data_IF_876225443570
#
_entry.id   IF_876225443570
#
_cell.length_a   1.000
_cell.length_b   1.000
_cell.length_c   1.000
_cell.angle_alpha   90.00
_cell.angle_beta   90.00
_cell.angle_gamma   90.00
#
_symmetry.space_group_name_H-M   'P 1'
#
loop_
_entity.id
_entity.type
_entity.pdbx_description
1 polymer ?
#
# COMPACT_ATOMS: atom_id res chain seq x y z
N UNK A 1 9.33 14.89 -4.89
CA UNK A 1 9.17 13.54 -4.81
C UNK A 1 8.09 12.73 -6.30
N UNK A 2 8.24 12.26 -7.19
CA UNK A 2 7.51 11.67 -8.10
C UNK A 2 7.05 9.76 -7.09
N UNK A 3 6.26 9.44 -8.63
CA UNK A 3 5.73 7.92 -7.96
C UNK A 3 6.97 7.32 -8.25
N UNK A 4 7.88 7.90 -9.13
CA UNK A 4 9.22 7.31 -9.15
C UNK A 4 10.46 7.17 -8.02
N UNK A 5 10.19 8.30 -7.27
CA UNK A 5 10.98 8.11 -6.33
C UNK A 5 10.49 7.65 -4.96
N UNK A 6 8.70 7.44 -4.50
CA UNK A 6 8.37 6.66 -3.74
C UNK A 6 8.95 4.98 -4.02
N UNK A 7 8.71 4.78 -5.84
CA UNK A 7 8.84 3.39 -6.35
C UNK A 7 10.26 3.20 -5.81
N UNK A 8 11.54 3.80 -5.82
CA UNK A 8 12.61 3.65 -5.87
C UNK A 8 13.01 3.38 -4.29
N UNK A 9 12.29 4.44 -3.73
CA UNK A 9 11.87 4.21 -1.66
C UNK A 9 12.25 2.95 -1.24
N UNK A 10 11.35 2.54 -2.09
CA UNK A 10 10.43 0.84 -1.69
C UNK A 10 11.57 -0.02 -1.87
N UNK A 11 11.63 0.58 -3.41
CA UNK A 11 12.68 -1.05 -4.39
C UNK A 11 13.83 -1.24 -3.48
N UNK A 12 14.77 -0.14 -3.06
CA UNK A 12 16.12 0.23 -2.83
C UNK A 12 16.04 -0.21 -1.17
N UNK A 13 14.99 -0.12 -0.62
CA UNK A 13 15.13 -0.83 1.12
C UNK A 13 15.61 -2.05 1.55
N UNK A 14 16.13 -1.53 2.39
CA UNK A 14 17.10 -2.97 3.28
C UNK A 14 16.16 -3.50 4.35
N UNK A 15 15.10 -4.50 3.56
CA UNK A 15 14.14 -5.64 4.46
C UNK A 15 15.51 -6.09 5.53
N UNK A 16 14.91 -5.41 7.11
CA UNK A 16 15.24 -6.18 8.02
C UNK A 16 14.56 -7.34 8.61
N UNK A 17 14.62 -8.61 9.33
CA UNK A 17 13.72 -9.66 10.04
C UNK A 17 12.47 -8.64 10.68
N UNK A 18 13.09 -7.15 11.58
CA UNK A 18 12.04 -6.53 12.28
C UNK A 18 10.97 -6.14 11.14
N UNK A 19 11.16 -5.88 10.01
CA UNK A 19 9.64 -5.31 9.12
C UNK A 19 9.25 -6.81 8.73
N UNK A 20 9.35 -7.96 8.32
CA UNK A 20 9.02 -9.26 8.26
C UNK A 20 7.87 -9.90 9.38
N UNK A 21 8.77 -9.61 10.31
CA UNK A 21 8.19 -9.28 11.94
C UNK A 21 6.50 -9.04 12.08
N UNK A 22 7.04 -7.16 11.75
CA UNK A 22 6.17 -6.24 11.92
C UNK A 22 4.91 -6.37 10.75
N UNK A 23 5.36 -6.75 9.79
CA UNK A 23 4.21 -6.97 8.33
C UNK A 23 3.59 -8.24 8.73
N UNK A 24 4.15 -9.67 8.93
CA UNK A 24 3.22 -10.72 9.53
C UNK A 24 2.60 -10.18 10.66
N UNK A 25 2.81 -9.79 11.36
CA UNK A 25 1.99 -9.52 13.17
C UNK A 25 0.73 -8.33 12.62
N UNK A 26 0.53 -8.02 11.66
CA UNK A 26 -0.15 -7.33 10.39
C UNK A 26 -1.64 -8.46 10.19
N UNK A 27 -1.25 -9.64 9.80
CA UNK A 27 -2.24 -10.26 8.92
C UNK A 27 -3.38 -10.84 10.66
N UNK A 28 -4.46 -10.98 10.23
CA UNK A 28 -5.37 -11.80 11.28
C UNK A 28 -4.96 -13.00 11.19
N UNK A 29 -4.99 -13.33 12.28
CA UNK A 29 -4.82 -14.96 12.72
C UNK A 29 -4.59 -16.08 12.15
N UNK A 30 -6.38 -16.29 11.26
CA UNK A 30 -6.09 -17.14 10.37
C UNK A 30 -5.04 -17.39 8.90
N UNK A 31 -4.99 -15.53 8.12
CA UNK A 31 -4.24 -15.24 7.18
C UNK A 31 -2.60 -15.75 7.53
N UNK A 32 -2.12 -15.14 8.94
CA UNK A 32 -0.63 -15.34 9.85
C UNK A 32 -0.57 -16.70 9.64
N UNK A 33 -1.46 -17.92 10.17
CA UNK A 33 -1.06 -19.34 10.10
C UNK A 33 -0.78 -19.92 8.87
N UNK A 34 -1.85 -19.58 7.89
CA UNK A 34 -1.92 -19.89 6.80
C UNK A 34 -0.65 -19.68 5.84
N UNK A 35 0.11 -18.41 6.09
CA UNK A 35 1.59 -17.88 5.65
C UNK A 35 2.41 -19.45 6.12
N UNK A 36 2.45 -19.97 6.85
CA UNK A 36 3.32 -20.90 7.79
C UNK A 36 2.97 -22.31 7.36
N UNK A 37 1.80 -22.58 6.08
CA UNK A 37 1.33 -24.04 5.51
C UNK A 37 0.91 -23.69 4.78
N UNK A 38 1.93 -23.92 3.89
CA UNK A 38 2.32 -24.03 2.06
C UNK A 38 0.85 -24.90 1.46
N UNK A 39 0.32 -25.88 2.35
CA UNK A 39 -0.98 -26.60 2.00
C UNK A 39 -2.05 -26.22 2.07
N UNK A 40 -1.80 -24.58 3.10
CA UNK A 40 -3.48 -24.30 3.42
C UNK A 40 -4.17 -23.29 2.20
N UNK A 41 -5.32 -24.16 1.91
CA UNK A 41 -6.58 -23.09 0.71
C UNK A 41 -6.16 -22.10 0.56
N UNK A 42 -6.12 -20.58 1.91
CA UNK A 42 -5.71 -19.47 2.25
C UNK A 42 -4.26 -19.05 1.82
N UNK A 43 -3.69 -20.02 1.69
CA UNK A 43 -1.83 -19.02 1.38
C UNK A 43 -1.65 -18.90 0.84
N UNK A 44 -2.44 -18.69 -0.70
CA UNK A 44 -1.96 -17.56 -1.75
C UNK A 44 -2.72 -15.88 -0.93
N UNK A 45 -3.55 -16.28 -0.62
CA UNK A 45 -4.18 -14.78 0.22
C UNK A 45 -3.11 -14.26 1.01
N UNK A 46 -2.50 -15.31 2.13
CA UNK A 46 -1.79 -14.74 2.80
C UNK A 46 -0.65 -14.57 2.55
N UNK A 47 -0.30 -14.79 1.52
CA UNK A 47 0.99 -14.09 1.01
C UNK A 47 0.74 -12.68 0.48
N UNK A 48 -0.56 -12.62 -0.37
CA UNK A 48 -0.81 -11.03 -0.95
C UNK A 48 -0.78 -10.09 0.21
N UNK A 49 -1.29 -10.80 1.69
CA UNK A 49 -2.24 -9.66 2.72
C UNK A 49 -0.66 -9.43 3.30
N UNK A 50 0.33 -10.08 3.08
CA UNK A 50 2.01 -9.85 3.78
C UNK A 50 2.76 -9.54 2.77
N UNK A 51 2.60 -9.13 2.01
CA UNK A 51 3.33 -8.49 0.83
C UNK A 51 2.76 -7.00 1.05
N UNK A 52 1.43 -6.98 0.92
CA UNK A 52 0.90 -5.40 1.30
C UNK A 52 1.31 -5.21 2.58
N UNK A 53 1.06 -5.70 3.52
CA UNK A 53 2.12 -5.80 4.85
C UNK A 53 3.08 -5.06 5.21
N UNK A 54 4.22 -6.12 3.87
CA UNK A 54 5.80 -5.42 4.10
C UNK A 54 5.71 -4.07 3.50
N UNK A 55 5.16 -3.90 2.42
CA UNK A 55 5.35 -2.60 1.53
C UNK A 55 5.35 -1.24 2.79
N UNK A 56 4.01 -1.59 3.18
CA UNK A 56 3.23 -0.54 4.18
C UNK A 56 4.57 -0.47 5.33
N UNK A 57 5.32 -1.62 5.96
CA UNK A 57 6.35 -1.21 6.85
C UNK A 57 7.38 -0.73 6.30
N UNK A 58 7.72 -1.17 5.21
CA UNK A 58 8.97 -0.54 4.28
C UNK A 58 8.68 0.93 4.22
N UNK A 59 7.15 1.34 3.79
CA UNK A 59 6.77 2.75 3.55
C UNK A 59 7.00 3.89 4.89
N UNK A 60 6.61 2.72 6.12
CA UNK A 60 6.89 3.32 7.79
C UNK A 60 8.24 3.66 7.45
N UNK A 61 9.48 2.66 7.59
CA UNK A 61 10.75 2.62 7.85
C UNK A 61 11.23 3.79 7.17
N UNK A 62 11.57 3.33 5.80
CA UNK A 62 12.30 4.49 4.78
C UNK A 62 11.76 5.88 4.97
N UNK A 63 10.25 5.90 4.90
CA UNK A 63 9.45 7.65 4.84
C UNK A 63 9.95 7.97 5.82
N UNK A 64 10.26 7.50 6.98
CA UNK A 64 10.38 8.83 8.15
C UNK A 64 11.70 8.68 8.45
N UNK A 65 12.64 8.43 7.37
CA UNK A 65 14.13 8.44 7.24
C UNK A 65 14.15 9.87 5.50
N UNK A 66 13.25 9.62 5.43
CA UNK A 66 13.35 10.42 3.86
C UNK A 66 12.53 11.51 4.25
N UNK A 67 13.54 12.84 3.86
CA UNK A 67 12.78 14.39 4.67
C UNK A 67 11.38 14.69 3.16
N UNK A 68 11.70 13.80 1.59
CA UNK A 68 11.11 14.36 1.02
C UNK A 68 9.56 13.99 1.48
N UNK A 69 9.16 12.57 2.20
CA UNK A 69 8.10 11.95 2.65
C UNK A 69 7.37 13.06 3.33
N UNK A 70 5.98 13.69 3.48
CA UNK A 70 5.40 14.77 4.20
C UNK A 70 4.39 13.50 5.17
N UNK A 71 3.71 12.71 4.40
CA UNK A 71 2.52 12.08 5.78
C UNK A 71 2.65 10.59 4.49
N UNK A 72 2.54 9.46 5.39
CA UNK A 72 1.90 8.22 4.94
C UNK A 72 0.77 7.86 5.51
N UNK A 73 -0.63 7.62 4.83
CA UNK A 73 -1.58 6.90 5.64
C UNK A 73 -1.92 6.01 5.99
N UNK A 74 -2.44 5.81 7.15
CA UNK A 74 -2.48 4.79 8.48
C UNK A 74 -2.85 3.53 7.39
N UNK A 75 -2.76 2.17 7.26
CA UNK A 75 -3.49 1.07 7.14
C UNK A 75 -3.01 0.01 7.72
N UNK A 76 -3.95 -1.07 7.78
CA UNK A 76 -4.04 -2.20 8.47
C UNK A 76 -4.25 -2.07 10.16
N UNK A 77 -3.53 -2.28 10.75
CA UNK A 77 -3.82 -2.22 12.29
C UNK A 77 -3.77 -0.95 12.67
N UNK A 78 -3.17 -0.36 11.68
CA UNK A 78 -2.39 1.21 12.43
C UNK A 78 -4.00 1.75 11.88
N UNK A 79 -5.00 2.05 11.16
CA UNK A 79 -6.25 2.51 10.53
C UNK A 79 -7.04 2.73 11.72
N UNK A 80 -7.21 3.83 12.42
CA UNK A 80 -8.52 3.95 12.87
C UNK A 80 -9.97 3.44 12.10
N UNK A 81 -10.83 2.48 12.54
CA UNK A 81 -11.92 2.77 12.04
C UNK A 81 -12.73 2.83 12.84
N UNK A 82 -13.45 4.22 11.55
CA UNK A 82 -14.80 4.97 12.28
C UNK A 82 -15.60 4.54 11.72
N UNK A 83 -16.64 4.10 12.56
CA UNK A 83 -18.43 3.17 12.13
C UNK A 83 -18.61 4.58 10.88
N UNK A 84 -19.21 4.20 9.95
CA UNK A 84 -19.87 5.15 8.81
C UNK A 84 -21.29 4.46 8.56
N UNK A 85 -22.05 5.53 8.25
CA UNK A 85 -23.49 4.99 7.56
C UNK A 85 -23.60 5.80 6.41
N UNK A 86 -25.14 5.69 5.81
CA UNK A 86 -25.15 6.39 4.50
C UNK A 86 -25.06 8.10 4.49
N UNK A 87 -25.14 8.61 5.59
CA UNK A 87 -24.81 9.93 5.95
C UNK A 87 -23.47 10.62 5.84
N UNK A 88 -22.32 9.54 6.20
CA UNK A 88 -20.89 9.89 6.08
C UNK A 88 -20.59 11.06 5.26
N UNK A 89 -19.74 11.63 5.47
CA UNK A 89 -18.93 12.29 4.18
C UNK A 89 -18.26 11.99 3.60
N UNK A 90 -18.59 12.23 1.83
CA UNK A 90 -17.85 11.30 0.95
C UNK A 90 -16.08 11.92 1.24
N UNK A 91 -14.89 10.86 1.34
CA UNK A 91 -13.57 11.31 1.26
C UNK A 91 -13.04 10.03 1.72
N UNK A 92 -11.98 9.96 2.08
CA UNK A 92 -11.35 8.64 2.86
C UNK A 92 -11.67 8.01 4.11
N UNK A 93 -12.29 6.86 4.13
CA UNK A 93 -12.51 5.95 5.28
C UNK A 93 -11.63 4.93 5.28
N UNK A 94 -11.48 3.98 6.43
CA UNK A 94 -11.18 2.61 6.43
C UNK A 94 -12.30 1.81 6.91
N UNK A 95 -11.67 0.39 6.36
CA UNK A 95 -12.56 -0.70 6.95
C UNK A 95 -12.41 -0.94 8.13
N UNK A 96 -12.92 -2.18 8.21
CA UNK A 96 -12.86 -2.91 10.04
C UNK A 96 -11.32 -3.78 9.99
N UNK A 97 -10.72 -3.74 8.38
CA UNK A 97 -9.58 -4.45 8.46
C UNK A 97 -8.39 -3.54 8.33
N UNK A 98 -8.82 -2.13 8.40
CA UNK A 98 -7.64 -0.94 7.62
C UNK A 98 -7.38 -0.75 6.24
N UNK A 99 -8.57 -1.27 5.19
CA UNK A 99 -8.35 -0.77 4.25
C UNK A 99 -8.48 0.43 3.90
N UNK A 100 -7.88 1.45 2.99
CA UNK A 100 -8.07 2.70 2.30
C UNK A 100 -8.84 2.41 1.49
N UNK A 101 -10.00 3.13 1.92
CA UNK A 101 -11.62 3.09 1.01
C UNK A 101 -11.89 4.60 0.65
N UNK A 102 -12.17 4.93 -0.62
CA UNK A 102 -12.73 6.22 -0.40
C UNK A 102 -13.78 6.06 -0.68
N UNK A 103 -15.42 6.53 -0.40
CA UNK A 103 -16.58 6.86 -0.14
C UNK A 103 -17.05 7.75 -1.09
N UNK A 104 -18.25 7.69 -1.62
CA UNK A 104 -18.68 8.89 -2.17
C UNK A 104 -20.52 8.21 -2.33
N UNK A 105 -21.20 9.18 -1.24
CA UNK A 105 -22.70 9.23 -0.81
C UNK A 105 -22.75 7.88 -0.24
N UNK A 106 -21.96 7.79 1.10
CA UNK A 106 -21.77 6.23 1.64
C UNK A 106 -21.82 4.85 1.59
N UNK A 107 -21.49 4.91 0.01
CA UNK A 107 -20.37 3.55 -0.54
C UNK A 107 -19.06 3.76 -0.78
N UNK A 108 -18.36 2.75 -0.79
CA UNK A 108 -17.34 2.14 -1.50
C UNK A 108 -17.06 2.86 -2.61
N UNK A 109 -16.49 3.73 -3.47
CA UNK A 109 -16.22 4.00 -4.96
C UNK A 109 -14.66 3.58 -5.45
N UNK A 110 -13.80 4.05 -4.23
CA UNK A 110 -12.84 3.04 -4.59
C UNK A 110 -11.33 2.62 -3.45
N UNK A 111 -10.57 2.05 -3.29
CA UNK A 111 -10.15 0.88 -2.31
C UNK A 111 -8.34 1.17 -3.01
N UNK A 112 -7.62 1.65 -2.55
CA UNK A 112 -6.20 1.53 -2.58
C UNK A 112 -5.46 0.95 -1.54
N UNK A 113 -3.99 0.89 -2.05
CA UNK A 113 -3.17 -0.55 -1.18
C UNK A 113 -2.20 0.59 -0.20
N UNK A 114 -1.65 1.90 -1.16
CA UNK A 114 -1.18 2.92 -0.11
C UNK A 114 -1.39 4.30 -0.78
N UNK A 115 -1.15 5.22 0.12
CA UNK A 115 -1.20 6.48 0.21
C UNK A 115 0.04 7.09 0.99
N UNK A 116 0.86 8.42 0.16
CA UNK A 116 1.86 9.16 0.51
C UNK A 116 1.59 10.01 0.11
N UNK A 117 1.81 11.37 0.72
CA UNK A 117 2.00 12.84 0.80
C UNK A 117 3.40 13.36 0.55
N UNK A 118 3.83 13.42 -0.65
CA UNK A 118 5.20 13.86 -0.65
C UNK A 118 4.86 15.98 -0.37
N UNK A 119 6.28 16.56 0.03
CA UNK A 119 6.30 17.83 0.17
C UNK A 119 6.46 18.66 -0.39
N UNK A 120 6.39 17.90 -1.82
CA UNK A 120 6.14 18.53 -2.75
C UNK A 120 4.40 18.59 -3.52
N UNK A 121 3.67 18.26 -2.72
CA UNK A 121 2.37 18.49 -2.86
C UNK A 121 1.91 17.74 -3.48
N UNK A 122 2.78 16.30 -3.84
CA UNK A 122 2.25 15.29 -4.62
C UNK A 122 1.63 14.48 -3.48
N UNK A 123 0.61 13.90 -3.97
CA UNK A 123 -0.52 12.34 -3.65
C UNK A 123 -0.27 11.36 -4.71
N UNK A 124 0.53 10.28 -4.22
CA UNK A 124 1.05 9.07 -4.65
C UNK A 124 0.53 7.92 -4.06
N UNK A 125 -0.28 7.25 -4.63
CA UNK A 125 -1.17 6.18 -4.49
C UNK A 125 -0.41 4.79 -5.49
N UNK A 126 -0.86 3.42 -4.75
CA UNK A 126 -0.49 2.28 -5.60
C UNK A 126 -1.51 1.01 -5.33
N UNK A 127 -1.04 0.53 -6.16
CA UNK A 127 -1.55 -0.85 -6.07
C UNK A 127 -0.81 -2.02 -5.98
N UNK A 128 -0.89 -3.15 -4.94
CA UNK A 128 0.02 -3.99 -4.64
C UNK A 128 -0.28 -5.52 -5.24
N UNK A 129 0.42 -6.20 -6.27
CA UNK A 129 -0.38 -7.29 -6.61
C UNK A 129 0.93 -8.35 -6.79
N UNK A 130 0.76 -9.91 -6.44
CA UNK A 130 1.64 -10.41 -6.68
C UNK A 130 2.03 -11.10 -8.29
N UNK A 131 1.07 -11.07 -9.28
CA UNK A 131 1.33 -11.27 -10.64
C UNK A 131 0.67 -9.42 -11.19
N UNK A 132 1.93 -8.97 -12.08
CA UNK A 132 1.56 -7.80 -13.15
C UNK A 132 0.31 -8.12 -13.80
N UNK A 133 -0.26 -7.10 -13.70
CA UNK A 133 -1.92 -7.15 -14.55
C UNK A 133 -1.89 -5.63 -15.70
N UNK A 134 -2.22 -6.12 -16.94
CA UNK A 134 -1.88 -4.88 -18.32
C UNK A 134 -3.35 -5.29 -18.67
N UNK A 135 -4.06 -6.00 -17.82
CA UNK A 135 -5.60 -5.80 -18.78
C UNK A 135 -6.09 -4.22 -18.70
N UNK A 136 -6.81 -3.96 -20.27
CA UNK A 136 -7.58 -2.65 -19.87
C UNK A 136 -8.49 -2.23 -18.95
N UNK A 137 -8.82 -3.46 -18.43
CA UNK A 137 -9.67 -3.21 -17.09
C UNK A 137 -9.10 -2.14 -15.96
N UNK A 138 -7.72 -2.80 -15.76
CA UNK A 138 -7.40 -2.34 -14.78
C UNK A 138 -6.54 -1.00 -14.99
N UNK A 139 -6.25 -0.59 -16.03
CA UNK A 139 -5.93 0.85 -16.25
C UNK A 139 -6.90 1.50 -16.58
N UNK A 140 -8.49 0.81 -16.96
CA UNK A 140 -9.68 2.05 -16.63
C UNK A 140 -9.95 2.09 -15.26
N UNK A 141 -9.78 0.66 -14.44
CA UNK A 141 -9.61 1.30 -12.94
C UNK A 141 -8.62 2.53 -12.69
N UNK A 142 -7.59 2.13 -12.36
CA UNK A 142 -6.41 2.98 -12.21
C UNK A 142 -6.48 4.40 -12.45
N UNK A 143 -7.02 4.65 -13.45
CA UNK A 143 -7.38 5.80 -13.95
C UNK A 143 -8.50 6.88 -13.53
N UNK A 144 -9.67 5.93 -13.07
CA UNK A 144 -10.99 6.15 -12.17
C UNK A 144 -10.75 6.11 -10.72
N UNK A 145 -9.53 5.92 -10.27
CA UNK A 145 -9.17 5.94 -9.22
C UNK A 145 -8.60 7.32 -9.30
N UNK A 146 -7.46 7.51 -9.98
CA UNK A 146 -6.84 8.90 -10.53
C UNK A 146 -7.42 10.61 -10.39
N UNK A 147 -8.84 10.30 -11.16
CA UNK A 147 -9.75 11.20 -11.46
C UNK A 147 -10.85 11.05 -9.79
N UNK A 148 -11.07 10.45 -9.26
CA UNK A 148 -11.62 10.81 -7.89
C UNK A 148 -10.80 11.23 -6.89
N UNK A 149 -9.27 10.51 -6.66
CA UNK A 149 -8.24 11.64 -5.61
C UNK A 149 -8.40 12.77 -6.43
N UNK A 150 -8.32 13.26 -7.66
CA UNK A 150 -8.55 14.65 -7.82
C UNK A 150 -9.58 15.15 -7.61
N UNK A 151 -10.51 15.06 -7.63
CA UNK A 151 -11.85 15.30 -7.23
C UNK A 151 -11.80 15.73 -6.00
N UNK A 152 -11.67 14.96 -5.00
CA UNK A 152 -11.59 14.59 -3.46
C UNK A 152 -10.45 16.10 -3.06
N UNK A 153 -9.35 16.16 -3.66
CA UNK A 153 -8.44 17.40 -3.80
C UNK A 153 -8.80 19.09 -4.21
N UNK A 154 -9.84 18.84 -4.98
CA UNK A 154 -10.26 20.11 -5.52
C UNK A 154 -11.58 20.46 -4.73
N UNK A 155 -12.12 19.36 -4.01
CA UNK A 155 -13.22 19.54 -3.03
C UNK A 155 -12.66 19.78 -1.75
N UNK A 156 -11.80 19.61 -1.34
CA UNK A 156 -11.00 20.13 0.05
C UNK A 156 -9.92 21.68 -0.44
N UNK A 157 -9.98 22.11 -1.60
CA UNK A 157 -9.30 22.84 -2.00
C UNK A 157 -7.62 22.35 -2.21
N UNK A 158 -7.09 21.72 -2.33
CA UNK A 158 -6.18 21.11 -2.39
C UNK A 158 -5.58 20.94 -3.79
N UNK A 159 -4.49 21.77 -4.71
CA UNK A 159 -4.27 21.49 -5.79
C UNK A 159 -2.59 20.66 -5.62
N UNK A 160 -2.98 19.21 -5.60
CA UNK A 160 -1.65 18.69 -5.26
C UNK A 160 -1.79 17.51 -6.80
N UNK A 161 -0.55 17.13 -6.97
CA UNK A 161 -0.11 15.96 -8.17
C UNK A 161 -0.84 14.69 -7.41
N UNK A 162 -1.46 13.59 -8.75
CA UNK A 162 -1.75 12.53 -8.03
C UNK A 162 -1.11 11.60 -8.99
N UNK A 163 -0.38 10.93 -8.29
CA UNK A 163 0.53 9.82 -9.28
C UNK A 163 0.52 8.42 -8.74
N UNK A 164 0.97 7.52 -10.07
CA UNK A 164 0.05 5.66 -9.54
C UNK A 164 1.22 5.23 -9.47
N UNK A 165 1.52 4.45 -8.58
CA UNK A 165 3.31 3.18 -8.40
C UNK A 165 2.14 2.04 -8.32
N UNK A 166 2.66 1.01 -9.52
CA UNK A 166 2.45 -0.09 -9.02
C UNK A 166 3.76 -1.04 -9.01
N UNK A 167 3.01 -2.23 -7.60
CA UNK A 167 3.79 -3.12 -6.63
C UNK A 167 3.76 -4.30 -7.38
N UNK A 168 4.91 -4.88 -7.80
CA UNK A 168 4.89 -6.58 -7.60
C UNK A 168 6.44 -6.49 -6.77
N UNK A 169 6.19 -8.21 -6.91
CA UNK A 169 7.59 -9.39 -6.09
C UNK A 169 7.74 -9.59 -7.04
N UNK A 170 7.43 -9.78 -8.46
CA UNK A 170 7.66 -10.21 -9.67
C UNK A 170 8.93 -9.18 -10.44
N UNK A 171 10.49 -9.74 -10.63
CA UNK A 171 11.14 -9.06 -11.50
C UNK A 171 10.75 -9.81 -13.03
N UNK A 172 10.90 -8.87 -14.00
CA UNK A 172 11.30 -9.34 -15.44
C UNK A 172 12.59 -9.12 -15.43
N UNK A 173 13.13 -9.68 -16.17
CA UNK A 173 14.67 -9.73 -16.52
C UNK A 173 14.90 -8.02 -17.49
N UNK A 174 13.81 -8.14 -18.06
CA UNK A 174 13.36 -6.81 -18.82
C UNK A 174 13.29 -5.29 -18.05
N UNK A 175 12.72 -5.42 -16.90
CA UNK A 175 12.32 -4.47 -16.26
C UNK A 175 13.63 -3.22 -15.65
N UNK A 176 14.94 -4.20 -15.98
CA UNK A 176 16.13 -3.44 -15.49
C UNK A 176 16.59 -2.64 -16.56
N UNK A 177 15.93 -2.57 -17.48
CA UNK A 177 16.90 -1.63 -18.66
C UNK A 177 15.97 -0.85 -18.76
N UNK A 178 15.04 -0.34 -18.00
CA UNK A 178 14.30 1.47 -17.77
C UNK A 178 13.24 1.24 -19.26
N UNK A 179 13.21 0.02 -20.05
CA UNK A 179 12.02 0.10 -20.86
C UNK A 179 11.05 -1.18 -19.81
N UNK A 180 10.24 -0.42 -19.46
CA UNK A 180 8.86 -1.26 -19.13
C UNK A 180 8.58 -2.28 -20.18
N UNK A 181 8.57 -3.96 -20.04
CA UNK A 181 8.84 -4.75 -21.14
C UNK A 181 6.80 -4.67 -21.11
N UNK A 182 6.06 -5.50 -22.12
CA UNK A 182 5.07 -5.42 -22.61
C UNK A 182 4.06 -6.39 -21.19
N UNK A 183 5.10 -6.76 -20.23
CA UNK A 183 4.66 -7.62 -19.37
C UNK A 183 4.11 -6.95 -17.90
N UNK A 184 4.45 -5.34 -18.02
CA UNK A 184 3.96 -4.52 -16.84
C UNK A 184 2.75 -3.42 -17.05
N UNK A 185 1.94 -2.45 -16.62
CA UNK A 185 1.20 -1.70 -16.63
C UNK A 185 2.39 -0.43 -17.01
N UNK A 186 2.06 -0.26 -18.86
CA UNK A 186 2.57 0.87 -19.28
C UNK A 186 1.67 2.27 -18.97
N UNK A 187 0.61 2.26 -18.30
CA UNK A 187 0.05 3.42 -17.67
C UNK A 187 0.62 3.97 -16.47
N UNK A 188 1.69 3.02 -16.01
CA UNK A 188 1.50 3.05 -14.32
C UNK A 188 3.21 4.82 -14.10
N UNK A 189 3.04 5.38 -13.79
CA UNK A 189 4.00 6.66 -13.47
C UNK A 189 5.17 6.29 -12.80
N UNK A 190 4.79 4.90 -12.20
CA UNK A 190 6.16 4.19 -11.78
C UNK A 190 6.09 2.47 -11.75
N UNK A 191 7.22 1.84 -12.00
CA UNK A 191 7.19 0.55 -11.28
C UNK A 191 7.89 0.13 -10.14
N UNK A 192 7.48 -0.55 -8.71
CA UNK A 192 8.10 -1.06 -7.87
C UNK A 192 8.29 -2.30 -7.88
N UNK A 193 9.28 -3.20 -7.62
CA UNK A 193 9.63 -4.55 -7.92
C UNK A 193 10.47 -4.47 -6.07
N UNK A 194 9.48 -5.13 -5.64
CA UNK A 194 10.28 -5.87 -3.86
C UNK A 194 10.44 -7.37 -4.19
N UNK A 195 12.04 -7.86 -4.84
CA UNK A 195 12.20 -8.94 -5.11
C UNK A 195 11.78 -10.01 -3.68
N UNK A 196 11.06 -10.95 -4.74
CA UNK A 196 11.07 -12.01 -3.27
C UNK A 196 9.96 -11.45 -1.78
N UNK A 197 9.51 -10.48 -1.88
CA UNK A 197 8.80 -9.79 -1.07
C UNK A 197 7.85 -10.94 -0.73
N UNK A 198 7.02 -10.88 -1.25
CA UNK A 198 5.76 -12.19 -0.57
C UNK A 198 6.56 -13.56 -0.24
N UNK A 199 7.32 -13.79 0.10
CA UNK A 199 8.00 -14.69 0.26
C UNK A 199 8.83 -14.40 1.83
N UNK A 200 9.39 -13.42 1.94
CA UNK A 200 10.19 -13.13 3.13
C UNK A 200 9.78 -13.20 4.38
N UNK A 201 8.58 -13.50 4.69
CA UNK A 201 8.22 -14.64 5.92
C UNK A 201 8.75 -15.78 5.96
N UNK A 202 9.55 -16.48 4.78
CA UNK A 202 10.27 -17.61 5.34
C UNK A 202 11.23 -17.59 5.97
N UNK A 203 12.03 -16.23 6.12
CA UNK A 203 13.07 -15.52 6.95
C UNK A 203 12.85 -15.28 8.59
N UNK A 204 11.77 -15.56 8.89
CA UNK A 204 11.32 -15.45 10.21
C UNK A 204 10.59 -16.55 10.91
N UNK A 205 10.59 -16.84 12.20
CA UNK A 205 10.05 -18.44 12.74
C UNK A 205 8.66 -17.80 13.08
N UNK A 206 7.82 -19.04 12.79
CA UNK A 206 6.39 -19.46 12.99
C UNK A 206 6.00 -18.80 13.99
N UNK A 207 7.12 -18.90 15.53
CA UNK A 207 6.96 -18.56 16.97
C UNK A 207 7.26 -17.25 16.99
N UNK A 208 7.71 -16.46 16.35
CA UNK A 208 7.98 -14.88 16.63
C UNK A 208 7.11 -14.35 16.09
N UNK A 209 6.05 -14.39 15.54
CA UNK A 209 4.88 -13.99 15.08
C UNK A 209 3.19 -14.66 15.46
N UNK A 210 3.40 -15.72 15.61
CA UNK A 210 1.69 -16.28 15.48
C UNK A 210 1.16 -16.00 16.86
N UNK A 211 1.63 -15.62 18.03
CA UNK A 211 1.50 -15.38 19.13
C UNK A 211 1.75 -14.27 19.62
N UNK A 212 2.25 -12.99 18.90
CA UNK A 212 2.49 -11.52 18.80
C UNK A 212 1.40 -11.00 19.14
N UNK A 213 1.36 -9.77 19.56
CA UNK A 213 0.11 -9.09 19.95
C UNK A 213 0.61 -7.85 18.55
N UNK A 214 -0.60 -7.32 17.81
CA UNK A 214 -0.36 -6.44 16.74
C UNK A 214 0.90 -4.80 17.60
N UNK A 215 1.77 -4.83 16.92
CA UNK A 215 2.67 -3.62 17.24
C UNK A 215 3.03 -2.39 15.97
N UNK A 216 3.19 -1.91 15.18
CA UNK A 216 3.51 -1.57 13.84
C UNK A 216 4.65 -1.13 14.68
N UNK A 217 5.62 -0.43 13.35
CA UNK A 217 6.64 0.53 13.59
C UNK A 217 6.02 1.60 14.41
N UNK A 218 6.74 2.31 15.41
CA UNK A 218 6.45 3.69 15.06
C UNK A 218 6.71 4.35 14.43
N UNK A 219 5.88 5.23 13.43
CA UNK A 219 6.29 6.51 12.71
C UNK A 219 5.59 7.78 13.17
N UNK A 220 6.81 9.08 12.36
CA UNK A 220 6.18 10.25 12.93
C UNK A 220 5.32 11.07 11.51
N UNK A 221 5.54 10.02 10.10
CA UNK A 221 5.21 10.55 9.29
C UNK A 221 3.50 9.77 9.04
N UNK A 222 3.34 9.16 9.92
CA UNK A 222 1.60 7.87 9.71
C UNK A 222 1.05 9.05 10.52
N UNK A 223 -0.49 9.14 9.28
CA UNK A 223 -1.45 9.85 9.88
C UNK A 223 -2.85 8.94 9.48
N UNK A 224 -4.05 8.92 10.59
CA UNK A 224 -4.88 9.24 9.47
C UNK A 224 -5.23 9.85 8.21
N UNK A 225 -5.92 9.07 7.13
CA UNK A 225 -5.92 9.44 5.81
C UNK A 225 -6.86 10.37 5.85
N UNK A 226 -7.83 11.09 6.50
CA UNK A 226 -8.15 12.34 6.27
C UNK A 226 -7.56 13.59 6.32
N UNK A 227 -6.73 13.67 7.23
CA UNK A 227 -5.62 14.50 7.72
C UNK A 227 -4.97 14.70 6.36
N UNK A 228 -4.83 14.05 5.18
CA UNK A 228 -3.78 14.25 4.16
C UNK A 228 -4.97 15.40 2.94
N UNK A 229 -6.47 15.39 3.38
CA UNK A 229 -7.48 16.03 3.00
C UNK A 229 -7.63 16.93 3.30
N UNK A 230 -6.91 17.79 4.75
CA UNK A 230 -7.65 18.76 5.59
C UNK A 230 -8.52 18.19 6.57
N UNK A 231 -9.08 17.49 6.78
CA UNK A 231 -9.99 17.04 7.54
C UNK A 231 -9.56 16.53 8.69
#
# INVERSE_FOLDING_TARGET
MSAADVARLITDAEISKSEIRRAAVHLPKPPRAALFSETAAEHRTAEGMFFEALVYEILLAEGDADPKIAQIAAKLHDAEYVPYDRFAKDGLWYTKNGEIQFRVRGKAAAEVDFLVLCKDDTLVFGEISLKPDVSPGFEKEVQSKKELLRRFLDDAGLSYGVEFVFVTPVSDASAASGSLGGAFPQFADALCVVEEGNTLWKRVHVNEVLHKKRSPAPSVKRVGGRVIFGG
#
